data_IF_422096386508
#
_entry.id   IF_422096386508
#
_cell.length_a   1.000
_cell.length_b   1.000
_cell.length_c   1.000
_cell.angle_alpha   90.00
_cell.angle_beta   90.00
_cell.angle_gamma   90.00
#
_symmetry.space_group_name_H-M   'P 1'
#
loop_
_entity.id
_entity.type
_entity.pdbx_description
1 polymer ?
#
# COMPACT_ATOMS: atom_id res chain seq x y z
N UNK A 1 -3.26 34.11 18.98
CA UNK A 1 -3.19 34.97 18.32
C UNK A 1 -3.04 35.25 16.84
N UNK A 2 -4.20 35.79 16.61
CA UNK A 2 -4.56 35.99 15.36
C UNK A 2 -3.86 37.43 14.68
N UNK A 3 -2.92 37.10 13.78
CA UNK A 3 -1.93 38.05 13.34
C UNK A 3 -2.19 38.30 11.73
N UNK A 4 -2.68 38.90 11.04
CA UNK A 4 -2.52 39.36 9.89
C UNK A 4 -3.27 38.77 8.63
N UNK A 5 -3.96 38.13 8.82
CA UNK A 5 -5.11 37.74 7.69
C UNK A 5 -5.43 38.92 7.16
N UNK A 6 -5.19 40.23 7.20
CA UNK A 6 -6.03 41.34 6.76
C UNK A 6 -4.98 41.55 5.64
N UNK A 7 -6.24 41.60 4.18
CA UNK A 7 -5.70 42.26 3.00
C UNK A 7 -5.25 40.99 1.80
N UNK A 8 -4.87 39.73 1.74
CA UNK A 8 -4.57 39.46 0.62
C UNK A 8 -5.14 39.72 -0.48
N UNK A 9 -6.64 39.19 -0.03
CA UNK A 9 -7.69 39.32 -0.91
C UNK A 9 -8.00 40.22 -1.56
N UNK A 10 -7.65 41.52 -0.81
CA UNK A 10 -8.31 42.43 -1.76
C UNK A 10 -7.00 43.46 -2.31
N UNK A 11 -5.71 42.79 -2.29
CA UNK A 11 -4.36 42.78 -2.99
C UNK A 11 -4.80 42.30 -4.17
N UNK A 12 -5.60 41.08 -4.44
CA UNK A 12 -5.13 39.87 -5.37
C UNK A 12 -6.43 40.05 -6.49
N UNK A 13 -7.58 41.23 -6.22
CA UNK A 13 -8.77 41.25 -6.87
C UNK A 13 -8.68 42.26 -7.98
N UNK A 14 -7.65 43.22 -7.90
CA UNK A 14 -7.28 44.48 -8.84
C UNK A 14 -6.80 43.54 -9.97
N UNK A 15 -5.95 41.92 -9.81
CA UNK A 15 -4.88 41.61 -10.78
C UNK A 15 -5.84 40.31 -11.15
N UNK A 16 -6.91 39.61 -10.55
CA UNK A 16 -7.69 38.94 -11.17
C UNK A 16 -8.88 39.57 -11.75
N UNK A 17 -9.07 40.70 -11.53
CA UNK A 17 -9.93 41.38 -12.52
C UNK A 17 -9.35 42.26 -13.85
N UNK A 18 -8.11 42.09 -13.40
CA UNK A 18 -7.68 42.75 -15.08
C UNK A 18 -7.02 41.48 -16.21
N UNK A 19 -7.33 40.25 -15.36
CA UNK A 19 -6.92 39.07 -16.13
C UNK A 19 -5.07 38.56 -15.92
N UNK A 20 -4.30 39.79 -15.01
CA UNK A 20 -3.26 39.13 -14.63
C UNK A 20 -2.82 38.27 -14.19
N UNK A 21 -3.84 37.72 -12.97
CA UNK A 21 -3.48 36.41 -12.76
C UNK A 21 -4.16 35.72 -12.95
N UNK A 22 -3.79 34.37 -12.96
CA UNK A 22 -4.91 32.97 -13.65
C UNK A 22 -4.28 32.26 -12.23
N UNK A 23 -5.77 31.65 -11.69
CA UNK A 23 -5.53 30.44 -10.51
C UNK A 23 -6.44 29.35 -10.86
N UNK A 24 -6.30 28.13 -9.98
CA UNK A 24 -6.95 27.25 -9.78
C UNK A 24 -6.91 27.53 -8.09
N UNK A 25 -8.01 27.45 -7.83
CA UNK A 25 -7.99 27.00 -6.07
C UNK A 25 -9.11 25.49 -5.51
N UNK A 26 -8.32 25.31 -4.34
CA UNK A 26 -8.75 23.72 -4.22
C UNK A 26 -9.18 24.37 -2.47
N UNK A 27 -10.77 23.62 -2.36
CA UNK A 27 -11.31 24.56 -0.72
C UNK A 27 -12.74 23.41 -0.88
N UNK A 28 -12.75 23.25 0.34
CA UNK A 28 -14.43 23.07 0.81
C UNK A 28 -15.25 23.63 0.33
N UNK A 29 -16.40 23.10 0.20
CA UNK A 29 -17.80 23.53 -0.35
C UNK A 29 -18.03 25.02 0.73
N UNK A 30 -18.25 24.53 1.99
CA UNK A 30 -18.23 25.67 3.16
C UNK A 30 -17.40 26.84 2.99
N UNK A 31 -15.97 26.46 2.98
CA UNK A 31 -15.02 27.25 2.53
C UNK A 31 -15.57 28.48 1.64
N UNK A 32 -15.31 27.94 -0.08
CA UNK A 32 -15.86 28.50 -0.29
C UNK A 32 -17.31 29.57 -0.35
N UNK A 33 -18.25 29.00 0.00
CA UNK A 33 -19.77 30.07 0.48
C UNK A 33 -19.01 30.85 1.32
N UNK A 34 -18.14 30.49 2.58
CA UNK A 34 -17.91 31.99 3.53
C UNK A 34 -16.97 32.73 2.82
N UNK A 35 -16.08 32.28 1.89
CA UNK A 35 -14.61 33.66 1.35
C UNK A 35 -14.85 33.83 -0.04
N UNK A 36 -15.94 33.28 -1.20
CA UNK A 36 -15.64 33.45 -2.26
C UNK A 36 -17.13 33.95 -2.85
N UNK A 37 -18.26 32.44 -2.40
CA UNK A 37 -19.73 33.19 -2.54
C UNK A 37 -20.22 34.38 -1.60
N UNK A 38 -19.57 34.48 -0.72
CA UNK A 38 -19.72 35.87 0.05
C UNK A 38 -19.71 37.18 -0.83
N UNK A 39 -18.37 37.21 -1.60
CA UNK A 39 -18.00 38.31 -2.26
C UNK A 39 -18.52 38.39 -3.65
N UNK A 40 -18.69 39.50 -3.71
CA UNK A 40 -19.70 39.65 -5.18
C UNK A 40 -18.43 39.88 -6.42
N UNK A 41 -17.27 40.30 -5.70
CA UNK A 41 -16.54 40.46 -6.71
C UNK A 41 -15.82 38.84 -7.57
N UNK A 42 -15.20 38.52 -6.53
CA UNK A 42 -14.63 37.12 -6.48
C UNK A 42 -15.76 36.10 -6.99
N UNK A 43 -17.30 36.13 -6.60
CA UNK A 43 -17.83 35.61 -7.59
C UNK A 43 -18.06 35.34 -8.78
N UNK A 44 -17.76 36.40 -9.36
CA UNK A 44 -18.09 37.01 -11.18
C UNK A 44 -16.59 36.46 -11.45
N UNK A 45 -15.98 36.17 -10.72
CA UNK A 45 -14.54 35.70 -11.68
C UNK A 45 -14.09 34.35 -11.56
N UNK A 46 -14.50 33.66 -10.65
CA UNK A 46 -14.64 31.77 -9.89
C UNK A 46 -15.51 31.35 -11.01
N UNK A 47 -15.43 30.47 -11.70
CA UNK A 47 -16.38 29.27 -12.20
C UNK A 47 -15.80 27.73 -10.98
N UNK A 48 -17.11 27.81 -10.55
CA UNK A 48 -17.19 26.40 -9.78
C UNK A 48 -16.94 25.31 -10.78
N UNK A 49 -16.35 24.42 -10.47
CA UNK A 49 -15.96 23.14 -10.74
C UNK A 49 -16.51 22.12 -9.61
N UNK A 50 -17.51 21.16 -9.51
CA UNK A 50 -17.45 20.27 -8.51
C UNK A 50 -16.89 19.07 -8.59
N UNK A 51 -15.55 18.74 -7.84
CA UNK A 51 -15.04 17.05 -7.87
C UNK A 51 -15.52 16.14 -7.21
N UNK A 52 -16.20 15.27 -7.48
CA UNK A 52 -16.98 14.22 -7.44
C UNK A 52 -15.75 13.49 -6.77
N UNK A 53 -16.50 12.72 -5.41
CA UNK A 53 -15.36 11.46 -5.57
C UNK A 53 -15.62 10.61 -6.33
N UNK A 54 -13.99 9.87 -6.39
CA UNK A 54 -14.23 8.80 -7.54
C UNK A 54 -15.15 7.70 -7.35
N UNK A 55 -15.12 6.84 -8.97
CA UNK A 55 -16.00 5.66 -8.48
C UNK A 55 -14.88 4.29 -7.40
N UNK A 56 -15.17 3.34 -7.27
CA UNK A 56 -14.23 2.53 -6.81
C UNK A 56 -13.37 1.78 -8.29
N UNK A 57 -14.06 1.40 -9.28
CA UNK A 57 -13.35 1.12 -10.09
C UNK A 57 -12.12 2.16 -10.84
N UNK A 58 -12.72 3.61 -10.91
CA UNK A 58 -11.67 4.55 -11.22
C UNK A 58 -10.90 4.83 -9.85
N UNK A 59 -11.09 4.54 -8.65
CA UNK A 59 -9.78 4.36 -7.70
C UNK A 59 -9.17 3.22 -7.71
N UNK A 60 -9.48 2.15 -8.05
CA UNK A 60 -8.23 1.20 -8.62
C UNK A 60 -7.45 1.18 -10.10
N UNK A 61 -7.96 2.19 -10.72
CA UNK A 61 -7.18 2.83 -12.22
C UNK A 61 -6.00 3.78 -11.50
N UNK A 62 -6.29 4.91 -10.03
CA UNK A 62 -5.68 5.61 -9.39
C UNK A 62 -4.68 4.81 -9.05
N UNK A 63 -4.75 3.80 -8.24
CA UNK A 63 -3.86 2.87 -7.33
C UNK A 63 -2.93 1.96 -8.49
N UNK A 64 -3.32 1.67 -9.40
CA UNK A 64 -2.67 1.02 -10.19
C UNK A 64 -1.49 2.02 -10.99
N UNK A 65 -2.09 3.15 -11.30
CA UNK A 65 -1.02 4.14 -11.46
C UNK A 65 0.14 4.88 -10.59
N UNK A 66 -0.34 4.77 -9.23
CA UNK A 66 0.57 5.44 -8.43
C UNK A 66 1.23 4.04 -7.69
N UNK A 67 1.37 2.92 -8.19
CA UNK A 67 1.63 1.82 -7.27
C UNK A 67 3.35 1.12 -7.12
N UNK A 68 3.91 1.53 -8.23
CA UNK A 68 5.08 1.51 -8.42
C UNK A 68 6.28 2.76 -7.58
N UNK A 69 6.08 3.79 -7.23
CA UNK A 69 6.59 4.52 -6.36
C UNK A 69 5.82 3.74 -5.12
N UNK A 70 4.83 3.21 -4.15
CA UNK A 70 4.87 2.55 -3.03
C UNK A 70 5.59 1.35 -3.02
N UNK A 71 5.59 0.50 -4.00
CA UNK A 71 5.95 -0.90 -4.05
C UNK A 71 7.90 -0.44 -3.57
N UNK A 72 8.63 0.52 -4.59
CA UNK A 72 9.82 0.72 -4.62
C UNK A 72 10.00 1.67 -2.86
N UNK A 73 8.88 2.62 -2.69
CA UNK A 73 9.35 3.58 -1.27
C UNK A 73 9.50 1.83 0.01
N UNK A 74 8.35 1.10 -0.06
CA UNK A 74 8.28 -0.02 0.68
C UNK A 74 8.87 -0.99 1.22
N UNK A 75 9.88 -1.38 -0.40
CA UNK A 75 10.38 -2.76 -1.00
C UNK A 75 9.77 -3.90 -0.71
N UNK A 76 8.09 -3.84 -1.41
CA UNK A 76 7.23 -4.64 -1.11
C UNK A 76 6.41 -4.74 -2.94
N UNK A 77 6.09 -6.31 -3.32
CA UNK A 77 5.01 -6.11 -4.38
C UNK A 77 3.52 -5.99 -3.52
N UNK A 78 3.26 -5.39 -4.29
CA UNK A 78 1.64 -4.98 -4.67
C UNK A 78 0.70 -5.90 -5.28
N UNK A 79 0.26 -6.47 -5.12
CA UNK A 79 -1.07 -7.37 -5.99
C UNK A 79 -2.16 -6.62 -6.26
N UNK A 80 -2.87 -6.75 -7.25
CA UNK A 80 -3.84 -6.26 -8.01
C UNK A 80 -4.98 -6.77 -6.98
N UNK A 81 -5.22 -7.79 -6.45
CA UNK A 81 -6.09 -7.93 -5.46
C UNK A 81 -6.26 -7.30 -3.68
N UNK A 82 -5.16 -6.84 -3.63
CA UNK A 82 -4.69 -5.70 -2.83
C UNK A 82 -5.00 -4.40 -2.80
N UNK A 83 -4.63 -3.92 -4.11
CA UNK A 83 -5.54 -2.39 -4.78
C UNK A 83 -7.31 -2.84 -4.84
N UNK A 84 -7.51 -3.60 -5.46
CA UNK A 84 -8.93 -3.89 -5.23
C UNK A 84 -9.55 -4.19 -4.06
N UNK A 85 -8.97 -4.96 -3.30
CA UNK A 85 -9.61 -4.81 -1.75
C UNK A 85 -9.48 -3.55 -0.95
N UNK A 86 -8.00 -2.83 -1.20
CA UNK A 86 -8.17 -1.18 -0.63
C UNK A 86 -9.07 -0.25 -1.28
N UNK A 87 -9.44 -0.93 -2.60
CA UNK A 87 -10.81 0.36 -3.02
C UNK A 87 -12.29 0.23 -2.51
N UNK A 88 -12.64 -1.03 -2.44
CA UNK A 88 -13.58 -1.91 -2.02
C UNK A 88 -14.05 -1.93 -0.33
N UNK A 89 -12.90 -1.92 0.34
CA UNK A 89 -13.19 -2.11 1.73
C UNK A 89 -13.16 -1.00 2.63
N UNK A 90 -12.09 -0.12 2.17
CA UNK A 90 -12.14 1.18 2.08
C UNK A 90 -13.55 2.14 1.93
N UNK A 91 -14.10 1.66 0.75
CA UNK A 91 -15.05 2.14 0.47
C UNK A 91 -16.29 1.91 1.27
N UNK A 92 -16.30 0.56 1.84
CA UNK A 92 -17.36 -0.09 2.94
C UNK A 92 -17.28 0.35 4.18
N UNK A 93 -16.10 0.47 4.25
CA UNK A 93 -16.10 0.58 6.17
C UNK A 93 -15.44 1.49 6.99
N UNK A 94 -15.07 2.64 5.56
CA UNK A 94 -14.23 3.64 6.49
C UNK A 94 -15.09 5.12 5.75
N UNK A 95 -16.47 5.34 5.89
CA UNK A 95 -17.34 6.29 5.14
C UNK A 95 -17.23 7.32 5.56
N UNK A 96 -16.42 7.83 6.58
CA UNK A 96 -16.09 9.50 7.13
C UNK A 96 -15.16 10.13 6.15
N UNK A 97 -14.65 9.21 5.55
CA UNK A 97 -13.50 9.51 4.08
C UNK A 97 -13.72 9.53 2.60
N UNK A 98 -12.63 10.20 2.19
CA UNK A 98 -13.33 10.02 0.46
C UNK A 98 -12.30 9.13 -0.19
N UNK A 99 -12.65 8.57 -1.13
CA UNK A 99 -11.82 7.94 -2.23
C UNK A 99 -10.81 9.29 -3.32
N UNK A 100 -9.90 8.78 -3.47
CA UNK A 100 -8.93 7.35 -3.40
C UNK A 100 -8.07 7.85 -2.21
N UNK A 101 -8.46 9.21 -1.79
CA UNK A 101 -7.03 8.99 -0.53
C UNK A 101 -7.25 7.85 0.70
N UNK A 102 -8.47 7.38 1.30
CA UNK A 102 -8.65 7.00 2.14
C UNK A 102 -7.79 5.21 1.69
N UNK A 103 -7.91 5.01 0.36
CA UNK A 103 -7.39 3.85 0.06
C UNK A 103 -5.79 3.77 -0.36
N UNK A 104 -5.56 4.73 -0.45
CA UNK A 104 -4.05 4.90 -0.73
C UNK A 104 -3.49 4.65 0.56
N UNK A 105 -4.10 5.67 1.57
CA UNK A 105 -3.29 5.38 2.95
C UNK A 105 -3.69 3.72 3.72
N UNK A 106 -4.71 3.11 3.19
CA UNK A 106 -4.43 1.62 3.35
C UNK A 106 -3.88 0.69 2.94
N UNK A 107 -3.31 0.87 1.82
CA UNK A 107 -1.99 0.52 0.93
C UNK A 107 -0.92 0.83 1.31
N UNK A 108 -1.37 2.45 1.95
CA UNK A 108 0.89 3.06 2.67
C UNK A 108 1.29 2.07 3.79
N UNK A 109 0.05 1.90 4.94
CA UNK A 109 0.04 1.35 5.84
C UNK A 109 0.45 0.22 6.20
N UNK A 110 -0.25 -1.18 4.78
CA UNK A 110 -0.36 -2.37 4.98
C UNK A 110 1.04 -2.50 4.61
N UNK A 111 1.51 -1.58 3.33
CA UNK A 111 2.73 -1.84 2.73
C UNK A 111 4.02 -1.70 4.09
N UNK A 112 3.89 -0.51 4.59
CA UNK A 112 4.96 -0.26 5.67
C UNK A 112 5.10 -1.48 6.62
N UNK A 113 3.90 -1.96 7.06
CA UNK A 113 3.42 -2.95 8.23
C UNK A 113 4.03 -4.41 7.48
N UNK A 114 4.07 -4.50 6.08
CA UNK A 114 4.03 -6.28 5.54
C UNK A 114 5.53 -5.67 6.02
N UNK A 115 6.64 -4.79 5.30
CA UNK A 115 7.53 -4.94 5.50
C UNK A 115 8.60 -5.10 7.21
N UNK A 116 7.70 -4.42 7.83
CA UNK A 116 8.01 -4.75 8.83
C UNK A 116 7.95 -5.81 10.04
N UNK A 117 6.98 -6.51 9.84
CA UNK A 117 6.40 -7.66 9.90
C UNK A 117 6.83 -8.99 9.56
N UNK A 118 7.15 -8.51 7.75
CA UNK A 118 8.06 -10.01 7.50
C UNK A 118 9.45 -9.93 6.93
N UNK A 119 9.87 -8.78 7.20
CA UNK A 119 11.14 -8.26 7.11
C UNK A 119 12.23 -9.59 7.81
N UNK A 120 11.85 -9.82 9.29
CA UNK A 120 12.33 -10.98 9.72
C UNK A 120 12.74 -12.24 9.36
N UNK A 121 11.53 -12.90 8.69
CA UNK A 121 10.99 -13.56 8.24
C UNK A 121 11.91 -13.92 6.59
N UNK A 122 12.07 -13.10 5.95
CA UNK A 122 13.06 -12.88 4.84
C UNK A 122 14.09 -13.23 5.52
N UNK A 123 14.94 -12.53 6.97
CA UNK A 123 16.19 -13.28 7.32
C UNK A 123 16.04 -14.87 7.36
N UNK A 124 14.92 -15.43 8.06
CA UNK A 124 14.82 -16.39 8.32
C UNK A 124 14.60 -17.67 6.89
N UNK A 125 14.13 -16.78 5.74
CA UNK A 125 14.31 -17.40 4.52
C UNK A 125 15.28 -17.71 3.84
N UNK A 126 16.47 -16.72 3.85
CA UNK A 126 17.86 -16.75 3.56
C UNK A 126 18.45 -17.75 4.16
N UNK A 127 18.65 -17.53 5.41
CA UNK A 127 19.02 -18.97 6.32
C UNK A 127 18.68 -20.25 5.97
N UNK A 128 17.26 -20.34 5.93
CA UNK A 128 16.85 -22.23 5.32
C UNK A 128 17.53 -22.16 4.16
N UNK A 129 17.44 -21.30 3.03
CA UNK A 129 17.90 -21.47 1.97
C UNK A 129 19.35 -21.56 1.87
N UNK A 130 20.25 -20.97 2.43
CA UNK A 130 21.83 -21.10 2.68
C UNK A 130 22.16 -22.58 3.23
N UNK A 131 20.85 -23.40 4.10
CA UNK A 131 21.24 -24.37 4.62
C UNK A 131 20.65 -25.86 3.53
N UNK A 132 20.11 -25.78 2.99
CA UNK A 132 19.80 -26.41 2.01
C UNK A 132 20.68 -26.28 1.14
N UNK A 133 21.38 -25.19 0.53
CA UNK A 133 22.50 -25.48 0.05
C UNK A 133 23.87 -26.33 0.44
N UNK A 134 24.08 -25.85 1.72
CA UNK A 134 25.30 -26.82 2.53
C UNK A 134 24.77 -27.82 2.00
N UNK A 135 23.39 -28.40 3.06
CA UNK A 135 23.12 -30.40 3.00
C UNK A 135 23.27 -30.67 1.84
N UNK A 136 22.42 -29.78 0.29
CA UNK A 136 22.44 -30.62 -0.77
C UNK A 136 24.69 -30.86 -1.34
N UNK A 137 25.36 -30.04 -0.99
CA UNK A 137 26.86 -30.48 -1.15
C UNK A 137 27.42 -31.48 0.17
N UNK A 138 26.44 -31.59 1.05
CA UNK A 138 27.25 -32.42 1.86
C UNK A 138 26.64 -34.17 1.54
N UNK A 139 25.28 -33.95 0.59
CA UNK A 139 24.90 -35.11 0.07
C UNK A 139 25.76 -35.60 -0.97
N UNK A 140 25.99 -34.02 -1.93
CA UNK A 140 26.94 -35.05 -3.08
C UNK A 140 28.24 -35.21 -2.51
N UNK A 141 28.97 -34.50 -1.50
CA UNK A 141 30.32 -35.30 -0.75
C UNK A 141 29.91 -36.73 -0.44
N UNK A 142 28.77 -36.86 0.39
CA UNK A 142 28.34 -38.27 0.72
C UNK A 142 28.73 -39.23 0.42
N UNK A 143 27.78 -38.81 -1.28
CA UNK A 143 27.73 -39.98 -2.66
C UNK A 143 29.17 -40.44 -2.96
N UNK A 144 30.15 -38.90 -2.99
CA UNK A 144 31.13 -39.50 -4.07
C UNK A 144 32.29 -39.96 -2.88
N UNK A 145 32.32 -40.01 -1.35
CA UNK A 145 33.20 -40.19 -0.71
C UNK A 145 32.85 -41.89 -0.35
N UNK A 146 31.27 -42.28 -0.74
CA UNK A 146 31.11 -43.95 -0.57
C UNK A 146 30.04 -44.27 0.82
N UNK A 147 30.03 -42.71 1.60
CA UNK A 147 29.38 -43.08 2.78
C UNK A 147 28.43 -43.87 2.94
N UNK A 148 28.07 -44.80 3.75
CA UNK A 148 27.11 -45.61 4.47
C UNK A 148 25.49 -45.12 4.25
N UNK A 149 24.83 -46.02 3.23
CA UNK A 149 23.84 -45.49 2.75
C UNK A 149 22.51 -44.78 4.24
N UNK A 150 22.33 -45.11 5.14
CA UNK A 150 21.70 -44.86 6.04
C UNK A 150 22.27 -43.21 6.50
N UNK A 151 23.50 -43.02 6.54
CA UNK A 151 23.92 -41.20 6.38
C UNK A 151 23.22 -40.47 5.51
N UNK A 152 23.31 -40.77 4.18
CA UNK A 152 22.62 -40.25 2.85
C UNK A 152 21.82 -39.91 3.25
N UNK A 153 20.68 -41.39 3.58
CA UNK A 153 19.12 -41.28 3.81
C UNK A 153 18.92 -40.30 5.17
N UNK A 154 19.77 -39.88 6.20
CA UNK A 154 19.78 -38.91 6.89
C UNK A 154 19.26 -37.53 6.87
N UNK A 155 20.48 -37.59 5.85
CA UNK A 155 20.65 -35.85 5.05
C UNK A 155 19.55 -35.80 4.16
N UNK A 156 18.87 -36.85 3.04
CA UNK A 156 17.89 -36.83 2.79
C UNK A 156 16.60 -35.91 3.53
N UNK A 157 16.54 -37.06 4.63
CA UNK A 157 15.32 -36.62 5.26
C UNK A 157 15.23 -34.91 5.63
N UNK A 158 16.29 -34.37 5.86
CA UNK A 158 16.50 -33.34 6.96
C UNK A 158 16.50 -32.32 5.40
N UNK A 159 17.07 -31.80 4.39
CA UNK A 159 16.89 -31.56 3.15
C UNK A 159 14.87 -31.72 2.86
N UNK A 160 14.42 -33.00 2.85
CA UNK A 160 13.03 -32.54 2.71
C UNK A 160 11.96 -31.57 3.61
N UNK A 161 12.46 -31.97 5.27
CA UNK A 161 11.87 -31.30 5.89
C UNK A 161 12.40 -29.74 6.17
N UNK A 162 13.35 -29.36 5.13
CA UNK A 162 14.13 -27.80 5.54
C UNK A 162 13.39 -27.11 4.11
N UNK A 163 12.94 -27.85 3.34
CA UNK A 163 12.58 -27.75 1.73
C UNK A 163 11.18 -27.32 1.97
N UNK A 164 10.15 -28.26 2.89
CA UNK A 164 8.80 -28.19 3.44
C UNK A 164 8.74 -26.70 4.20
N UNK A 165 9.65 -26.38 5.08
CA UNK A 165 9.39 -25.09 5.84
C UNK A 165 9.87 -23.92 4.95
N UNK A 166 10.33 -24.40 3.94
CA UNK A 166 10.85 -23.17 2.93
C UNK A 166 9.92 -22.99 1.90
N UNK A 167 9.02 -23.75 1.62
CA UNK A 167 7.73 -23.51 1.10
C UNK A 167 6.80 -23.03 1.91
N UNK A 168 6.62 -22.73 3.00
CA UNK A 168 5.25 -22.56 3.85
C UNK A 168 5.87 -20.99 4.11
N UNK A 169 7.39 -20.44 4.67
CA UNK A 169 7.45 -19.42 4.40
C UNK A 169 7.70 -18.77 2.80
N UNK A 170 7.98 -19.26 1.41
CA UNK A 170 7.88 -18.92 -0.11
C UNK A 170 6.54 -18.41 -0.36
N UNK A 171 5.48 -19.29 -0.31
CA UNK A 171 4.20 -19.16 -0.38
C UNK A 171 3.91 -17.52 -0.06
N UNK A 172 4.49 -16.33 0.76
CA UNK A 172 4.22 -15.00 1.19
C UNK A 172 4.94 -14.07 0.57
N UNK A 173 5.88 -14.69 -0.54
CA UNK A 173 7.13 -13.73 -1.02
C UNK A 173 6.92 -14.40 -2.46
N UNK A 174 7.35 -13.41 -3.14
CA UNK A 174 7.36 -13.05 -4.89
C UNK A 174 9.34 -14.06 -4.68
N UNK A 175 9.06 -14.72 -5.82
CA UNK A 175 10.29 -16.40 -6.16
C UNK A 175 10.99 -15.59 -6.64
N UNK A 176 10.47 -14.33 -7.32
CA UNK A 176 11.56 -13.70 -8.72
C UNK A 176 12.47 -12.54 -8.02
N UNK A 177 11.96 -11.57 -7.22
CA UNK A 177 12.44 -10.21 -6.62
C UNK A 177 12.78 -10.63 -4.91
N UNK A 178 12.36 -11.58 -4.24
CA UNK A 178 12.39 -12.06 -2.98
C UNK A 178 11.58 -10.72 -2.17
N UNK A 179 10.67 -9.90 -2.76
CA UNK A 179 10.04 -9.49 -1.85
C UNK A 179 9.02 -9.76 -1.25
N UNK A 180 8.31 -8.91 -0.03
CA UNK A 180 7.01 -9.88 0.28
C UNK A 180 5.99 -9.58 -0.50
N UNK A 181 4.91 -10.11 -0.63
CA UNK A 181 3.78 -9.75 -1.40
C UNK A 181 2.93 -8.90 -0.33
N UNK A 182 1.99 -8.07 -0.89
CA UNK A 182 0.90 -7.70 -0.31
C UNK A 182 -0.40 -8.02 -0.80
N UNK A 183 -1.15 -8.53 0.24
CA UNK A 183 -2.43 -9.11 -0.28
C UNK A 183 -3.57 -8.77 0.18
N UNK A 184 -4.75 -9.30 -0.43
CA UNK A 184 -5.90 -8.84 0.12
C UNK A 184 -6.37 -8.87 1.45
N UNK A 185 -5.59 -9.74 2.00
CA UNK A 185 -5.54 -9.92 3.78
C UNK A 185 -5.11 -9.32 4.47
N UNK A 186 -3.72 -8.77 4.45
CA UNK A 186 -3.33 -7.78 4.46
C UNK A 186 -3.60 -6.32 4.97
N UNK A 187 -4.53 -6.03 4.02
CA UNK A 187 -5.59 -4.75 3.47
C UNK A 187 -6.65 -5.12 4.64
N UNK A 188 -7.06 -6.29 4.66
CA UNK A 188 -8.46 -6.47 5.62
C UNK A 188 -7.69 -6.72 7.24
N UNK A 189 -6.63 -6.55 7.00
CA UNK A 189 -6.19 -6.49 8.19
C UNK A 189 -5.97 -4.82 8.97
N UNK A 190 -5.68 -4.31 8.13
CA UNK A 190 -5.39 -2.78 8.32
C UNK A 190 -6.83 -2.02 8.82
N UNK A 191 -8.03 -2.15 7.41
CA UNK A 191 -9.39 -1.79 7.84
C UNK A 191 -9.60 -2.40 9.29
N UNK A 192 -9.50 -3.09 9.60
CA UNK A 192 -9.74 -4.45 11.07
C UNK A 192 -9.79 -3.65 12.23
N UNK A 193 -7.93 -2.75 11.72
CA UNK A 193 -7.46 -2.70 13.07
C UNK A 193 -7.83 -0.71 12.93
N UNK A 194 -8.06 -0.47 11.65
CA UNK A 194 -8.81 1.20 11.69
C UNK A 194 -10.24 1.28 12.44
N UNK A 195 -10.79 0.13 11.96
CA UNK A 195 -12.69 0.33 12.13
C UNK A 195 -12.50 -0.75 13.62
N UNK A 196 -11.93 -1.41 14.23
CA UNK A 196 -11.82 -2.01 15.70
C UNK A 196 -13.28 -3.36 14.62
N UNK A 197 -13.61 -3.67 13.43
CA UNK A 197 -14.46 -4.58 13.23
C UNK A 197 -13.63 -5.51 12.14
N UNK A 198 -13.67 -6.50 12.77
CA UNK A 198 -12.86 -8.01 12.05
C UNK A 198 -13.58 -8.00 10.75
N UNK A 199 -12.37 -7.92 9.26
CA UNK A 199 -13.21 -7.72 8.30
C UNK A 199 -12.39 -9.34 7.65
N UNK A 200 -11.54 -9.87 8.61
CA UNK A 200 -10.74 -11.63 7.68
C UNK A 200 -11.51 -12.34 7.99
N UNK A 201 -12.89 -12.73 7.92
CA UNK A 201 -13.92 -13.68 8.24
C UNK A 201 -15.43 -13.43 6.68
N UNK A 202 -15.46 -12.60 6.24
CA UNK A 202 -16.73 -12.19 5.61
C UNK A 202 -17.20 -12.72 4.26
N UNK A 203 -15.93 -12.85 3.63
CA UNK A 203 -15.89 -13.33 2.75
C UNK A 203 -15.50 -14.81 2.19
N UNK A 204 -16.44 -15.84 2.96
CA UNK A 204 -17.13 -16.90 2.29
C UNK A 204 -18.26 -16.96 2.35
#
# INVERSE_FOLDING_TARGET
>A
SAGSSVDAANILKPALARGELQCIGATTLDEFRKHIESDAALERRFQKVMVEEPSIEETIEILQGIKRPYQEHHNVEITDEAIESAATLSARYIPDRFLPDKAIDLIDEASARLRMFKSPEAAQVRRISDEIQHIEGEIERAVDDGLEKDTIEDLKNRLGHLQETLNDYQSSWNEETGQPRLISEDIAEVVGMWTGIPVTRLDQ
#
